data_IF_458636127515
#
_entry.id   IF_458636127515
#
_cell.length_a   1.000
_cell.length_b   1.000
_cell.length_c   1.000
_cell.angle_alpha   90.00
_cell.angle_beta   90.00
_cell.angle_gamma   90.00
#
_symmetry.space_group_name_H-M   'P 1'
#
loop_
_entity.id
_entity.type
_entity.pdbx_description
1 polymer ?
#
# COMPACT_ATOMS: atom_id res chain seq x y z
N UNK A 1 8.83 23.21 -1.74
CA UNK A 1 9.72 22.65 -0.21
C UNK A 1 9.78 23.61 0.37
N UNK A 2 9.62 24.05 1.73
CA UNK A 2 10.12 24.96 2.48
C UNK A 2 10.53 24.46 3.33
N UNK A 3 10.96 24.95 4.42
CA UNK A 3 11.67 23.94 5.68
C UNK A 3 10.86 25.17 7.31
N UNK A 4 9.91 24.91 8.35
CA UNK A 4 9.35 25.41 8.54
C UNK A 4 8.84 24.83 9.98
N UNK A 5 9.49 25.65 11.36
CA UNK A 5 8.98 24.94 12.47
C UNK A 5 7.54 25.17 12.81
N UNK A 6 6.79 23.89 12.74
CA UNK A 6 5.12 24.13 12.72
C UNK A 6 4.43 23.60 14.50
N UNK A 7 3.38 24.14 14.85
CA UNK A 7 2.57 23.65 16.11
C UNK A 7 2.39 22.52 15.79
N UNK A 8 2.55 21.24 16.42
CA UNK A 8 2.24 20.12 16.55
C UNK A 8 0.75 19.68 16.50
N UNK A 9 -0.13 20.51 16.91
CA UNK A 9 -1.62 20.50 17.24
C UNK A 9 -2.08 21.10 15.34
N UNK A 10 -1.11 21.19 14.96
CA UNK A 10 -1.70 21.93 13.43
C UNK A 10 -1.54 21.01 12.22
N UNK A 11 -0.13 19.68 12.64
CA UNK A 11 -0.38 18.62 12.09
C UNK A 11 -1.32 17.49 12.03
N UNK A 12 -1.67 17.26 11.32
CA UNK A 12 -2.96 16.09 11.47
C UNK A 12 -2.64 15.14 10.50
N UNK A 13 -3.34 13.76 10.63
CA UNK A 13 -2.78 12.14 9.89
C UNK A 13 -2.74 12.14 8.65
N UNK A 14 -2.64 13.68 7.64
CA UNK A 14 -2.98 13.24 6.50
C UNK A 14 -3.10 12.04 5.52
N UNK A 15 -2.19 11.72 4.58
CA UNK A 15 -2.28 10.13 3.77
C UNK A 15 -2.11 9.21 5.15
N UNK A 16 -1.66 9.14 6.27
CA UNK A 16 -1.39 8.48 6.60
C UNK A 16 -1.95 8.32 8.51
N UNK A 17 -3.27 8.04 8.62
CA UNK A 17 -3.44 7.68 10.74
C UNK A 17 -2.68 6.49 10.79
N UNK A 18 -1.40 6.24 11.15
CA UNK A 18 -0.40 5.72 11.50
C UNK A 18 -0.59 5.40 13.34
N UNK A 19 -1.54 4.35 13.32
CA UNK A 19 -1.93 3.41 14.14
C UNK A 19 -0.58 2.78 15.20
N UNK A 20 -0.46 3.56 15.64
CA UNK A 20 0.87 3.75 16.44
C UNK A 20 0.68 3.60 18.08
N UNK A 21 1.26 2.09 18.34
CA UNK A 21 0.95 1.71 19.76
C UNK A 21 1.91 2.50 21.00
N UNK A 22 1.11 3.24 21.57
CA UNK A 22 1.99 3.97 22.33
C UNK A 22 3.13 3.13 23.34
N UNK A 23 2.49 2.02 23.61
CA UNK A 23 3.45 0.99 24.08
C UNK A 23 4.62 0.66 23.56
N UNK A 24 4.86 0.72 22.24
CA UNK A 24 5.85 0.44 21.27
C UNK A 24 7.47 1.17 22.22
N UNK A 25 8.62 -0.09 22.47
CA UNK A 25 9.15 0.32 23.31
C UNK A 25 10.09 0.94 22.18
N UNK A 26 10.05 0.78 21.19
CA UNK A 26 11.04 2.04 19.74
C UNK A 26 10.71 3.13 19.60
N UNK A 27 9.48 3.28 19.97
CA UNK A 27 9.08 4.87 19.67
C UNK A 27 9.48 5.64 21.23
N UNK A 28 9.39 4.70 22.37
CA UNK A 28 9.40 5.51 23.55
C UNK A 28 11.16 5.42 23.43
N UNK A 29 11.78 4.81 23.24
CA UNK A 29 13.53 4.86 22.72
C UNK A 29 13.67 6.34 21.59
N UNK A 30 12.80 6.57 21.00
CA UNK A 30 12.84 7.68 19.61
C UNK A 30 12.26 8.86 20.79
N UNK A 31 11.27 8.85 21.40
CA UNK A 31 10.76 10.24 22.35
C UNK A 31 11.63 10.53 23.55
N UNK A 32 13.06 9.64 24.16
CA UNK A 32 13.74 9.79 25.17
C UNK A 32 15.15 10.61 24.54
N UNK A 33 15.51 9.69 22.81
CA UNK A 33 16.28 10.73 22.03
C UNK A 33 16.07 11.83 21.64
N UNK A 34 14.79 12.26 20.93
CA UNK A 34 14.20 13.47 20.93
C UNK A 34 14.26 14.83 22.13
N UNK A 35 13.96 14.14 23.33
CA UNK A 35 14.46 14.98 24.30
C UNK A 35 15.74 15.20 24.51
N UNK A 36 16.74 14.63 24.25
CA UNK A 36 17.85 15.05 24.59
C UNK A 36 18.77 15.35 23.75
N UNK A 37 18.39 15.43 22.45
CA UNK A 37 19.01 15.95 21.17
C UNK A 37 17.89 17.05 20.39
N UNK A 38 16.65 16.98 20.38
CA UNK A 38 15.91 17.32 19.67
C UNK A 38 15.43 16.45 18.41
N UNK A 39 14.80 17.43 17.21
CA UNK A 39 14.31 16.13 16.16
C UNK A 39 15.37 16.30 14.97
N UNK A 40 16.60 15.60 14.73
CA UNK A 40 17.50 15.44 13.81
C UNK A 40 16.93 15.73 12.19
N UNK A 41 16.04 15.19 12.19
CA UNK A 41 15.45 15.09 11.03
C UNK A 41 14.22 15.27 10.75
N UNK A 42 13.42 16.42 9.86
CA UNK A 42 12.14 17.00 10.42
C UNK A 42 11.47 16.49 9.28
N UNK A 43 10.07 16.54 9.55
CA UNK A 43 8.46 15.38 9.08
C UNK A 43 8.51 15.59 7.52
N UNK A 44 7.84 15.63 6.65
CA UNK A 44 7.43 15.43 5.66
C UNK A 44 5.43 16.30 6.35
N UNK A 45 5.48 17.13 5.56
CA UNK A 45 3.99 17.82 5.39
C UNK A 45 3.34 18.29 4.44
N UNK A 46 2.25 18.54 3.98
CA UNK A 46 1.37 19.08 2.65
C UNK A 46 0.83 19.65 3.29
N UNK A 47 0.61 21.35 2.89
CA UNK A 47 -0.27 22.47 3.18
C UNK A 47 -1.57 22.15 2.85
N UNK A 48 -2.58 22.08 3.95
CA UNK A 48 -3.88 22.25 3.51
C UNK A 48 -4.64 23.53 3.31
N UNK A 49 -4.38 24.49 2.65
CA UNK A 49 -4.89 25.77 3.21
C UNK A 49 -6.41 26.00 3.64
N UNK A 50 -7.13 25.10 2.40
CA UNK A 50 -8.51 24.97 3.34
C UNK A 50 -8.99 24.79 4.64
N UNK A 51 -8.14 24.01 5.01
CA UNK A 51 -8.32 23.48 6.68
C UNK A 51 -7.38 24.48 7.87
N UNK A 52 -6.17 25.57 7.22
CA UNK A 52 -5.58 26.08 7.86
C UNK A 52 -4.60 25.62 8.94
N UNK A 53 -4.32 23.66 8.24
CA UNK A 53 -3.54 22.97 9.01
C UNK A 53 -2.87 22.13 7.95
N UNK A 54 -1.92 21.26 8.31
CA UNK A 54 -0.79 20.64 7.65
C UNK A 54 -0.89 19.06 7.49
N UNK A 55 -1.27 18.31 6.70
CA UNK A 55 -1.66 17.07 6.29
C UNK A 55 -0.11 16.33 6.56
N UNK A 56 0.38 15.25 7.60
CA UNK A 56 1.35 14.72 7.55
C UNK A 56 1.36 13.79 6.26
N UNK A 57 2.61 13.80 5.89
CA UNK A 57 3.06 13.01 4.10
C UNK A 57 4.17 11.98 4.74
N UNK A 58 4.97 12.35 5.74
CA UNK A 58 6.13 11.22 6.22
C UNK A 58 7.02 11.27 7.56
N UNK A 59 6.92 10.94 8.22
CA UNK A 59 7.57 10.95 9.72
C UNK A 59 6.61 10.46 11.21
N UNK A 60 5.47 9.82 10.68
CA UNK A 60 4.30 9.29 11.46
C UNK A 60 5.00 9.05 13.40
N UNK A 61 6.48 8.24 13.07
CA UNK A 61 6.97 7.91 14.26
C UNK A 61 7.51 8.77 15.01
N UNK A 62 7.92 10.19 14.29
CA UNK A 62 9.03 11.18 14.54
C UNK A 62 7.87 11.99 15.43
N UNK A 63 6.75 12.26 14.35
CA UNK A 63 5.81 13.12 14.98
C UNK A 63 4.93 12.93 16.05
N UNK A 64 4.54 10.78 16.57
CA UNK A 64 4.31 10.62 17.63
C UNK A 64 5.32 10.58 18.93
N UNK A 65 6.64 10.64 18.82
CA UNK A 65 7.77 10.89 19.61
C UNK A 65 7.58 12.10 20.22
N UNK A 66 7.85 13.00 19.31
CA UNK A 66 7.69 14.65 19.53
C UNK A 66 6.48 14.91 20.30
N UNK A 67 5.48 14.06 20.50
CA UNK A 67 4.52 14.21 21.17
C UNK A 67 4.82 13.86 22.54
N UNK A 68 5.07 12.56 22.67
CA UNK A 68 5.32 11.76 23.70
C UNK A 68 6.88 12.70 24.63
N UNK A 69 7.47 13.36 23.97
CA UNK A 69 8.52 14.07 24.22
C UNK A 69 8.27 15.15 25.15
N UNK A 70 6.88 15.58 24.56
CA UNK A 70 6.17 17.06 25.29
C UNK A 70 6.55 18.23 24.72
N UNK A 71 7.10 17.94 23.20
CA UNK A 71 7.15 19.10 22.03
C UNK A 71 5.94 20.00 21.75
N UNK A 72 5.74 21.57 21.63
CA UNK A 72 5.00 22.57 21.14
C UNK A 72 4.87 22.43 20.05
N UNK A 73 6.30 21.86 19.27
CA UNK A 73 6.67 22.86 17.81
C UNK A 73 7.77 21.68 17.32
N UNK A 74 7.40 21.10 16.27
CA UNK A 74 8.20 20.10 15.33
C UNK A 74 8.94 20.77 14.27
N UNK A 75 9.89 20.60 13.31
CA UNK A 75 10.57 21.46 12.28
C UNK A 75 10.06 20.25 11.24
N UNK A 76 9.49 20.74 9.68
CA UNK A 76 8.63 20.04 8.84
C UNK A 76 9.27 21.06 7.49
N UNK A 77 9.44 19.90 6.57
CA UNK A 77 9.28 20.13 4.82
C UNK A 77 8.04 20.35 4.56
N UNK A 78 7.72 21.29 4.11
CA UNK A 78 6.60 21.93 3.70
C UNK A 78 6.20 21.51 2.03
N UNK A 79 5.29 20.70 1.89
CA UNK A 79 5.51 20.47 0.36
C UNK A 79 4.06 21.09 -0.11
N UNK A 80 3.78 21.95 -1.19
CA UNK A 80 2.93 22.11 -1.93
C UNK A 80 2.55 21.58 -2.83
N UNK A 81 2.05 20.65 -2.68
CA UNK A 81 1.55 19.21 -3.48
C UNK A 81 -0.16 19.13 -3.32
N UNK A 82 -0.78 18.45 -4.13
CA UNK A 82 -1.90 17.81 -4.56
C UNK A 82 -1.96 16.40 -3.50
N UNK A 83 -2.89 15.92 -3.36
CA UNK A 83 -3.05 14.44 -2.53
C UNK A 83 -2.53 13.06 -3.19
N UNK A 84 -2.19 13.10 -4.51
CA UNK A 84 -1.36 12.13 -5.21
C UNK A 84 -0.06 12.03 -5.54
N UNK A 85 0.04 13.25 -5.28
CA UNK A 85 1.61 14.07 -5.19
C UNK A 85 2.37 13.78 -3.91
N UNK A 86 1.36 13.87 -3.00
CA UNK A 86 1.71 13.45 -2.21
C UNK A 86 2.11 12.20 -1.20
N UNK A 87 0.77 11.43 -1.91
CA UNK A 87 0.68 9.46 -1.91
C UNK A 87 2.32 9.26 -2.38
N UNK A 88 2.33 9.92 -3.92
CA UNK A 88 3.40 9.23 -4.41
C UNK A 88 5.07 9.50 -3.74
N UNK A 89 5.24 10.60 -3.23
CA UNK A 89 6.34 10.99 -2.46
C UNK A 89 6.21 9.65 -1.22
N UNK A 90 4.80 9.41 -0.63
CA UNK A 90 4.88 8.55 0.53
C UNK A 90 5.11 6.73 0.23
N UNK A 91 4.70 6.89 -1.65
CA UNK A 91 5.18 5.50 -2.06
C UNK A 91 6.72 5.39 -1.93
N UNK A 92 7.22 6.31 -2.72
CA UNK A 92 8.79 6.17 -2.57
C UNK A 92 9.84 6.30 -1.77
N UNK A 93 9.33 6.97 -0.53
CA UNK A 93 10.18 6.79 0.94
C UNK A 93 9.85 5.38 1.23
N UNK A 94 8.58 4.39 1.12
CA UNK A 94 8.65 3.54 1.68
C UNK A 94 8.93 2.45 1.04
N UNK A 95 9.02 2.23 -0.43
CA UNK A 95 9.15 1.38 -1.40
C UNK A 95 10.49 0.67 -0.73
N UNK A 96 11.63 1.59 -0.18
CA UNK A 96 12.95 1.41 0.26
C UNK A 96 12.92 0.91 1.57
N UNK A 97 12.25 0.71 2.07
CA UNK A 97 12.22 0.22 3.21
C UNK A 97 11.97 -1.44 3.68
N UNK A 98 12.77 -1.73 4.67
CA UNK A 98 12.81 -3.35 5.18
C UNK A 98 11.53 -3.86 5.47
N UNK A 99 10.49 -3.06 5.84
CA UNK A 99 9.52 -3.69 6.51
C UNK A 99 8.32 -2.16 6.19
N UNK A 100 7.55 -2.67 5.05
CA UNK A 100 6.56 -1.89 4.34
C UNK A 100 5.33 -1.42 5.07
N UNK A 101 4.57 -0.68 5.69
CA UNK A 101 3.30 -0.15 5.96
C UNK A 101 2.63 -0.52 5.00
N UNK A 102 1.84 -2.07 4.28
CA UNK A 102 1.50 -2.29 3.59
C UNK A 102 -0.25 -1.55 3.50
N UNK A 103 -0.77 -1.17 4.53
CA UNK A 103 -2.00 -1.23 4.49
C UNK A 103 -2.21 0.30 4.39
N UNK A 104 -0.89 1.04 5.13
CA UNK A 104 -0.84 2.40 5.30
C UNK A 104 -0.48 2.91 3.64
N UNK A 105 0.30 1.89 2.79
CA UNK A 105 0.58 2.50 1.40
C UNK A 105 -0.61 2.03 0.53
N UNK A 106 -1.62 1.51 0.88
CA UNK A 106 -2.52 0.97 -0.12
C UNK A 106 -3.62 1.91 0.35
N UNK A 107 -3.63 2.43 1.42
CA UNK A 107 -4.88 3.61 1.48
C UNK A 107 -4.75 4.71 1.31
N UNK A 108 -3.23 4.99 0.94
CA UNK A 108 -2.46 6.17 0.43
C UNK A 108 -2.87 5.96 -1.41
N UNK A 109 -2.73 5.39 -1.45
CA UNK A 109 -3.23 4.89 -3.53
C UNK A 109 -4.36 5.06 -4.03
N UNK A 110 -5.49 4.46 -2.59
CA UNK A 110 -6.45 4.32 -2.83
C UNK A 110 -7.18 6.33 -2.83
N UNK A 111 -7.12 6.83 -1.44
CA UNK A 111 -7.63 8.10 -1.76
C UNK A 111 -6.50 9.08 -2.42
N UNK A 112 -5.78 8.87 -3.20
CA UNK A 112 -5.13 9.51 -4.37
C UNK A 112 -5.87 9.66 -5.62
N UNK A 113 -6.20 8.22 -5.37
CA UNK A 113 -6.51 7.58 -6.93
C UNK A 113 -5.33 6.95 -7.37
N UNK A 114 -5.59 5.32 -7.76
CA UNK A 114 -4.44 5.11 -8.07
C UNK A 114 -3.62 5.89 -9.98
N UNK A 115 -4.69 6.00 -10.84
CA UNK A 115 -4.37 6.85 -11.83
C UNK A 115 -3.49 8.27 -11.99
N UNK A 116 -4.43 8.96 -10.56
CA UNK A 116 -3.12 10.67 -10.49
C UNK A 116 -1.92 10.25 -10.30
N UNK A 117 -1.70 8.97 -9.08
CA UNK A 117 -0.26 8.68 -8.84
C UNK A 117 0.55 8.15 -9.88
N UNK A 118 -0.36 7.01 -10.95
CA UNK A 118 0.31 6.38 -11.88
C UNK A 118 0.98 7.93 -12.92
N UNK A 119 0.06 8.65 -13.22
CA UNK A 119 -0.03 9.18 -14.22
C UNK A 119 1.40 10.38 -13.85
N UNK A 120 1.86 10.69 -12.35
CA UNK A 120 2.66 11.68 -11.93
C UNK A 120 4.54 11.01 -11.71
N UNK A 121 4.01 9.85 -11.37
CA UNK A 121 5.32 8.96 -11.11
C UNK A 121 5.39 8.07 -12.15
N UNK A 122 6.15 7.29 -12.51
CA UNK A 122 6.83 6.17 -13.58
C UNK A 122 6.93 5.02 -11.93
N UNK A 123 6.00 4.87 -11.63
CA UNK A 123 5.42 3.40 -10.56
C UNK A 123 4.97 2.37 -10.77
N UNK A 124 5.87 1.29 -11.03
CA UNK A 124 5.32 0.32 -11.40
C UNK A 124 3.30 -0.03 -11.47
N UNK A 125 2.55 -0.21 -12.65
CA UNK A 125 1.21 -0.26 -12.26
C UNK A 125 0.49 -1.52 -11.13
N UNK A 126 1.62 -2.58 -11.49
CA UNK A 126 1.83 -3.83 -10.77
C UNK A 126 1.71 -3.80 -9.03
N UNK A 127 2.86 -2.78 -8.62
CA UNK A 127 3.39 -2.97 -7.60
C UNK A 127 1.85 -1.79 -6.55
N UNK A 128 0.66 -0.56 -7.55
CA UNK A 128 0.44 -0.42 -6.87
C UNK A 128 -1.03 -1.31 -6.44
N UNK A 129 -1.20 -1.98 -7.71
CA UNK A 129 -2.70 -3.04 -7.86
C UNK A 129 -2.60 -4.23 -6.89
N UNK A 130 -1.45 -4.58 -6.46
CA UNK A 130 -1.02 -5.55 -5.37
C UNK A 130 -1.03 -4.90 -4.15
N UNK A 131 -1.07 -3.63 -3.65
CA UNK A 131 -1.57 -3.15 -2.67
C UNK A 131 -2.70 -3.03 -2.46
N UNK A 132 -3.59 -2.14 -3.42
CA UNK A 132 -4.85 -1.98 -3.15
C UNK A 132 -5.98 -3.46 -3.03
N UNK A 133 -5.26 -4.32 -3.69
CA UNK A 133 -5.57 -6.09 -3.14
C UNK A 133 -5.37 -6.11 -1.53
N UNK A 134 -4.99 -5.58 -1.10
CA UNK A 134 -4.89 -5.86 0.41
C UNK A 134 -5.96 -5.19 1.15
N UNK A 135 -6.34 -4.19 0.90
CA UNK A 135 -7.66 -3.67 1.39
C UNK A 135 -9.37 -4.14 1.22
N UNK A 136 -9.05 -5.28 0.08
CA UNK A 136 -9.58 -6.36 0.31
C UNK A 136 -10.02 -7.54 1.36
N UNK A 137 -8.98 -7.79 2.01
CA UNK A 137 -9.04 -8.45 3.55
C UNK A 137 -10.07 -7.50 4.30
N UNK A 138 -10.59 -8.42 5.43
CA UNK A 138 -11.24 -7.91 6.73
C UNK A 138 -10.14 -7.40 7.64
N UNK A 139 -10.47 -6.04 8.19
CA UNK A 139 -10.00 -5.41 9.18
C UNK A 139 -9.35 -5.91 9.81
N UNK A 140 -9.96 -6.94 10.77
CA UNK A 140 -9.32 -8.09 11.53
C UNK A 140 -8.09 -8.42 11.72
N UNK A 141 -7.70 -8.74 9.95
CA UNK A 141 -6.54 -9.05 9.02
C UNK A 141 -5.46 -8.56 8.89
N UNK A 142 -6.25 -7.07 8.49
CA UNK A 142 -5.16 -6.05 8.40
C UNK A 142 -4.73 -5.72 9.51
N UNK A 143 -4.73 -5.92 10.88
CA UNK A 143 -4.29 -5.29 11.45
C UNK A 143 -3.19 -6.44 11.75
N UNK A 144 -3.33 -7.54 10.90
CA UNK A 144 -1.92 -8.48 11.44
C UNK A 144 -1.00 -8.48 10.43
N UNK A 145 -1.27 -7.62 9.24
CA UNK A 145 -0.27 -7.16 8.48
C UNK A 145 0.96 -6.41 8.45
N UNK A 146 1.03 -6.17 10.04
CA UNK A 146 1.94 -5.23 10.37
C UNK A 146 3.50 -5.89 10.48
N UNK A 147 4.35 -5.00 9.66
CA UNK A 147 5.84 -5.91 9.83
C UNK A 147 6.19 -7.29 8.27
N UNK A 148 4.75 -7.81 7.87
CA UNK A 148 4.86 -8.24 6.78
C UNK A 148 4.71 -8.08 5.62
N UNK A 149 5.87 -8.75 5.13
CA UNK A 149 6.40 -8.01 3.66
C UNK A 149 5.32 -8.69 2.50
N UNK A 150 4.76 -8.24 1.37
CA UNK A 150 4.02 -8.11 0.32
C UNK A 150 3.82 -9.05 -0.23
N UNK A 151 5.05 -10.40 -0.16
CA UNK A 151 4.88 -11.73 -0.57
C UNK A 151 4.23 -12.16 0.48
N UNK A 152 4.45 -12.05 1.65
CA UNK A 152 3.45 -12.93 2.75
C UNK A 152 2.33 -12.68 2.92
N UNK A 153 1.65 -11.21 2.34
CA UNK A 153 0.08 -11.09 2.71
C UNK A 153 -0.81 -11.49 1.30
N UNK A 154 -0.20 -11.11 -0.09
CA UNK A 154 -1.04 -11.87 -0.92
C UNK A 154 -1.59 -13.04 -0.79
N UNK A 155 -0.97 -14.02 -0.41
CA UNK A 155 -1.19 -15.24 0.01
C UNK A 155 -2.83 -15.58 0.35
N UNK A 156 -2.69 -14.08 1.81
CA UNK A 156 -3.95 -14.47 2.78
C UNK A 156 -5.56 -14.29 1.82
N UNK A 157 -5.36 -13.40 0.40
CA UNK A 157 -6.44 -12.98 -0.23
C UNK A 157 -6.75 -14.35 -1.14
N UNK A 158 -6.35 -15.32 -0.93
CA UNK A 158 -6.86 -17.04 -1.42
C UNK A 158 -7.30 -17.76 -0.42
N UNK A 159 -7.51 -17.35 0.67
CA UNK A 159 -8.00 -18.05 2.29
C UNK A 159 -9.65 -17.69 1.89
N UNK A 160 -10.20 -18.48 2.19
CA UNK A 160 -11.90 -18.31 2.59
C UNK A 160 -11.94 -18.05 3.84
N UNK A 161 -12.53 -17.02 4.31
CA UNK A 161 -13.53 -16.97 5.25
C UNK A 161 -12.56 -15.80 6.29
N UNK A 162 -12.52 -15.12 6.87
CA UNK A 162 -12.55 -14.01 8.05
C UNK A 162 -11.28 -15.15 8.86
N UNK A 163 -12.01 -15.64 9.23
CA UNK A 163 -11.43 -16.72 10.63
C UNK A 163 -9.94 -17.06 10.43
N UNK A 164 -10.25 -18.15 8.99
CA UNK A 164 -9.28 -18.42 8.31
C UNK A 164 -7.48 -18.10 8.57
N UNK A 165 -8.34 -16.50 7.66
CA UNK A 165 -7.72 -15.59 6.79
C UNK A 165 -6.76 -15.25 8.17
N UNK A 166 -7.45 -14.91 9.56
CA UNK A 166 -6.69 -14.46 11.04
C UNK A 166 -6.32 -15.54 11.32
N UNK A 167 -6.36 -16.48 11.09
CA UNK A 167 -5.16 -17.47 11.85
C UNK A 167 -3.99 -18.33 11.22
N UNK A 168 -4.31 -18.13 9.52
CA UNK A 168 -3.08 -17.90 8.51
C UNK A 168 -2.41 -16.71 8.62
N UNK A 169 -2.89 -15.63 8.86
CA UNK A 169 -2.26 -14.33 9.20
C UNK A 169 -0.88 -14.21 11.02
N UNK A 170 -1.89 -15.17 11.66
CA UNK A 170 -0.89 -15.03 12.60
C UNK A 170 0.02 -16.07 13.26
N UNK A 171 -0.32 -17.44 11.90
CA UNK A 171 1.30 -18.47 11.58
C UNK A 171 2.01 -17.77 10.98
N UNK A 172 1.81 -17.51 10.06
CA UNK A 172 2.76 -16.39 9.42
C UNK A 172 3.58 -15.41 10.13
N UNK A 173 2.83 -14.79 11.09
CA UNK A 173 3.23 -13.42 11.49
C UNK A 173 4.80 -14.07 12.62
N UNK A 174 3.83 -15.37 13.77
CA UNK A 174 4.68 -15.91 14.77
C UNK A 174 5.71 -17.26 14.64
N UNK A 175 5.48 -17.68 13.00
CA UNK A 175 6.96 -18.26 12.53
C UNK A 175 8.07 -17.49 11.54
N UNK A 176 7.15 -16.22 11.29
CA UNK A 176 8.20 -15.58 10.83
C UNK A 176 8.28 -16.06 8.70
N UNK A 177 6.99 -16.57 8.69
CA UNK A 177 7.30 -17.50 7.65
C UNK A 177 7.80 -16.61 6.03
N UNK A 178 8.89 -16.91 5.23
CA UNK A 178 8.99 -16.14 4.00
C UNK A 178 7.16 -16.38 3.02
N UNK A 179 7.47 -15.26 2.16
CA UNK A 179 6.21 -15.49 1.24
C UNK A 179 6.01 -16.91 0.17
N UNK A 180 7.17 -17.50 -0.38
CA UNK A 180 7.07 -18.58 -0.28
C UNK A 180 6.52 -20.14 0.36
N UNK A 181 7.20 -19.57 1.78
CA UNK A 181 6.10 -20.24 2.69
C UNK A 181 4.94 -20.56 3.04
N UNK A 182 4.61 -18.74 3.07
CA UNK A 182 3.25 -18.28 3.43
C UNK A 182 2.18 -19.15 2.27
N UNK A 183 2.76 -18.73 1.38
CA UNK A 183 1.78 -19.85 -0.21
C UNK A 183 1.37 -20.40 -0.07
N UNK A 184 2.45 -21.87 0.65
CA UNK A 184 2.59 -23.22 0.67
C UNK A 184 1.51 -23.34 2.15
N UNK A 185 1.18 -22.66 3.04
CA UNK A 185 0.72 -22.73 4.11
C UNK A 185 -0.43 -22.60 3.35
N UNK A 186 -0.94 -21.60 2.63
CA UNK A 186 -2.13 -21.12 2.10
C UNK A 186 -2.71 -22.10 1.41
N UNK A 187 -1.84 -22.60 0.30
CA UNK A 187 -2.44 -23.40 -0.52
C UNK A 187 -2.72 -24.94 -0.10
N UNK A 188 -2.26 -25.35 1.04
CA UNK A 188 -2.34 -26.87 1.60
C UNK A 188 -2.21 -27.78 0.63
N UNK A 189 -1.90 -28.85 0.83
CA UNK A 189 -1.90 -30.63 0.13
C UNK A 189 -3.41 -30.53 -0.27
N UNK A 190 -4.54 -30.03 -0.07
CA UNK A 190 -5.88 -30.16 -0.55
C UNK A 190 -6.20 -29.75 -2.04
N UNK A 191 -5.25 -29.04 -2.53
CA UNK A 191 -5.61 -28.19 -4.00
C UNK A 191 -4.50 -29.34 -4.71
N UNK A 192 -4.07 -30.17 -4.58
CA UNK A 192 -3.46 -31.52 -5.65
C UNK A 192 -4.63 -32.03 -6.36
N UNK A 193 -5.86 -32.47 -5.48
CA UNK A 193 -7.01 -33.17 -5.92
C UNK A 193 -7.99 -32.21 -6.89
N UNK A 194 -7.98 -32.63 -8.12
CA UNK A 194 -8.70 -32.85 -9.39
C UNK A 194 -8.79 -31.24 -9.79
N UNK A 195 -9.29 -31.66 -11.23
CA UNK A 195 -9.74 -30.58 -12.24
C UNK A 195 -10.65 -29.39 -11.95
N UNK A 196 -11.85 -29.93 -11.08
CA UNK A 196 -12.73 -29.20 -10.51
C UNK A 196 -12.43 -27.91 -9.78
N UNK A 197 -11.72 -28.26 -8.67
CA UNK A 197 -10.92 -27.04 -7.76
C UNK A 197 -9.80 -26.13 -8.69
N UNK A 198 -9.22 -26.67 -9.09
CA UNK A 198 -8.59 -25.90 -10.15
C UNK A 198 -9.19 -24.59 -10.86
N UNK A 199 -10.49 -25.18 -11.85
CA UNK A 199 -11.38 -24.50 -12.90
C UNK A 199 -12.30 -23.60 -11.54
N UNK A 200 -12.54 -23.73 -10.23
CA UNK A 200 -12.59 -23.08 -9.02
C UNK A 200 -12.50 -21.42 -8.83
N UNK A 201 -10.88 -22.87 -8.86
CA UNK A 201 -9.79 -21.51 -7.86
C UNK A 201 -9.27 -20.71 -9.67
N UNK A 202 -9.42 -20.96 -10.39
CA UNK A 202 -9.40 -19.94 -11.45
C UNK A 202 -10.56 -18.88 -11.54
N UNK A 203 -11.98 -19.60 -11.40
CA UNK A 203 -12.41 -18.22 -11.64
C UNK A 203 -13.07 -17.44 -10.33
N UNK A 204 -12.72 -17.53 -9.43
CA UNK A 204 -12.37 -16.92 -7.95
C UNK A 204 -11.31 -15.80 -8.49
N UNK A 205 -10.38 -16.47 -8.89
CA UNK A 205 -9.35 -15.40 -9.15
C UNK A 205 -9.94 -14.09 -9.94
N UNK A 206 -10.22 -14.99 -11.42
CA UNK A 206 -10.97 -13.96 -12.35
C UNK A 206 -12.15 -12.71 -11.28
N UNK A 207 -12.81 -13.37 -11.03
CA UNK A 207 -13.56 -12.36 -10.35
C UNK A 207 -13.67 -10.99 -9.32
N UNK A 208 -12.19 -11.43 -9.07
CA UNK A 208 -11.49 -11.10 -8.39
C UNK A 208 -10.45 -9.85 -8.84
N UNK A 209 -10.05 -10.14 -9.82
CA UNK A 209 -9.37 -9.31 -10.60
C UNK A 209 -10.27 -8.11 -11.25
N UNK A 210 -11.36 -9.23 -11.99
CA UNK A 210 -12.50 -8.38 -12.78
C UNK A 210 -13.30 -7.02 -11.61
N UNK A 211 -13.14 -7.44 -10.84
CA UNK A 211 -13.90 -6.48 -9.24
C UNK A 211 -12.53 -5.49 -9.62
N UNK A 212 -11.34 -5.60 -9.17
CA UNK A 212 -10.60 -4.82 -8.98
C UNK A 212 -9.94 -3.74 -10.49
N UNK A 213 -10.72 -4.41 -11.75
CA UNK A 213 -10.78 -3.94 -13.03
C UNK A 213 -11.99 -2.62 -13.15
N UNK A 214 -12.90 -3.34 -12.66
CA UNK A 214 -13.93 -2.39 -12.37
C UNK A 214 -14.09 -1.25 -11.20
N UNK A 215 -13.26 -1.27 -10.31
CA UNK A 215 -13.09 -0.36 -9.34
C UNK A 215 -11.89 0.36 -10.32
N UNK A 216 -10.84 0.14 -11.02
CA UNK A 216 -9.87 0.98 -11.81
C UNK A 216 -10.64 2.05 -12.31
N UNK A 217 -11.26 1.37 -13.48
CA UNK A 217 -12.31 1.64 -14.70
C UNK A 217 -13.03 3.07 -14.13
N UNK A 218 -14.22 2.35 -12.58
CA UNK A 218 -14.38 3.58 -11.60
C UNK A 218 -13.78 4.80 -11.50
N UNK A 219 -12.31 4.45 -11.23
CA UNK A 219 -11.31 5.21 -11.24
C UNK A 219 -10.84 6.42 -12.36
N UNK A 220 -11.00 5.77 -13.19
CA UNK A 220 -10.84 6.47 -14.74
C UNK A 220 -9.65 5.69 -15.23
N UNK A 221 -9.20 4.13 -14.54
CA UNK A 221 -8.27 3.75 -15.11
C UNK A 221 -8.87 2.67 -16.10
N UNK A 222 -8.96 2.88 -17.42
CA UNK A 222 -9.08 1.86 -18.41
C UNK A 222 -8.38 0.35 -18.34
N UNK A 223 -8.84 -0.67 -17.46
CA UNK A 223 -8.56 -1.70 -17.40
C UNK A 223 -9.06 -2.94 -18.43
N UNK A 224 -8.70 -3.70 -19.41
CA UNK A 224 -9.28 -5.26 -20.02
C UNK A 224 -8.40 -6.58 -19.12
N UNK A 225 -9.04 -7.04 -18.79
CA UNK A 225 -8.85 -8.46 -18.18
C UNK A 225 -8.78 -9.22 -19.27
N UNK A 226 -7.96 -10.32 -19.57
CA UNK A 226 -8.34 -11.19 -20.92
C UNK A 226 -7.20 -12.14 -20.18
N UNK A 227 -8.09 -13.89 -20.39
CA UNK A 227 -7.71 -14.98 -20.25
C UNK A 227 -6.66 -15.69 -21.29
N UNK A 228 -5.28 -16.08 -20.91
CA UNK A 228 -5.10 -16.93 -21.90
C UNK A 228 -4.38 -18.45 -21.60
N UNK A 229 -5.19 -19.78 -22.27
CA UNK A 229 -4.42 -20.92 -21.54
C UNK A 229 -2.91 -20.87 -22.16
N UNK A 230 -2.10 -21.62 -21.42
CA UNK A 230 -1.14 -22.35 -21.88
C UNK A 230 -0.37 -23.12 -21.02
N UNK A 231 0.61 -23.94 -22.41
CA UNK A 231 0.54 -25.65 -21.90
C UNK A 231 1.60 -25.31 -20.11
N UNK A 232 0.51 -25.79 -19.14
CA UNK A 232 0.25 -25.72 -17.77
C UNK A 232 0.19 -24.90 -17.10
N UNK A 233 -0.29 -24.32 -17.33
CA UNK A 233 -1.43 -22.96 -16.89
C UNK A 233 -2.68 -21.63 -17.33
N UNK A 234 -3.16 -21.24 -16.52
CA UNK A 234 -3.80 -20.63 -17.32
C UNK A 234 -3.06 -19.12 -16.80
N UNK A 235 -3.20 -18.42 -18.12
CA UNK A 235 -2.00 -16.48 -17.49
C UNK A 235 -3.57 -15.63 -17.46
N UNK A 236 -3.33 -14.79 -16.21
CA UNK A 236 -4.93 -13.90 -16.60
C UNK A 236 -3.44 -12.52 -16.72
N UNK A 237 -3.94 -11.43 -18.00
CA UNK A 237 -3.58 -11.26 -18.18
C UNK A 237 -3.93 -9.59 -18.27
N UNK A 238 -3.73 -8.64 -17.03
CA UNK A 238 -4.37 -7.04 -16.98
C UNK A 238 -3.85 -6.40 -18.18
N UNK A 239 -4.64 -5.65 -19.08
CA UNK A 239 -4.06 -4.73 -19.54
C UNK A 239 -4.37 -3.46 -19.80
N UNK A 240 -3.66 -2.58 -19.13
CA UNK A 240 -4.18 -0.97 -18.50
C UNK A 240 -3.67 -0.26 -19.98
N UNK A 241 -4.69 0.66 -20.59
CA UNK A 241 -4.86 1.74 -21.99
C UNK A 241 -4.25 2.96 -21.17
N UNK A 242 -3.42 3.55 -21.51
CA UNK A 242 -3.21 5.23 -21.26
C UNK A 242 -3.82 5.73 -22.35
N UNK A 243 -4.68 6.43 -21.32
CA UNK A 243 -5.42 7.99 -21.98
C UNK A 243 -4.13 8.82 -22.67
N UNK A 244 -3.71 8.27 -23.13
CA UNK A 244 -2.83 9.30 -24.36
C UNK A 244 -3.96 10.12 -25.25
N UNK A 245 -4.14 11.47 -24.52
CA UNK A 245 -4.73 12.25 -25.50
C UNK A 245 -4.13 12.48 -26.74
N UNK A 246 -5.11 12.04 -27.69
CA UNK A 246 -4.58 12.49 -29.19
C UNK A 246 -4.12 13.19 -29.34
N UNK A 247 -3.09 13.35 -29.86
CA UNK A 247 -2.31 15.19 -30.27
C UNK A 247 -0.81 13.84 -31.22
N UNK A 248 -1.72 13.34 -32.06
CA UNK A 248 -0.92 13.54 -33.56
C UNK A 248 -0.04 12.57 -33.49
N UNK A 249 0.30 11.38 -34.31
CA UNK A 249 1.35 10.79 -35.12
C UNK A 249 1.59 8.97 -34.14
N UNK A 250 1.04 8.08 -35.06
CA UNK A 250 1.24 6.99 -35.02
C UNK A 250 2.54 5.79 -34.21
N UNK A 251 2.90 5.19 -33.39
CA UNK A 251 4.13 4.57 -33.16
C UNK A 251 3.51 3.56 -32.49
N UNK A 252 2.86 2.32 -32.78
CA UNK A 252 2.86 1.02 -32.58
C UNK A 252 3.84 0.81 -31.31
N UNK A 253 3.94 0.43 -30.20
CA UNK A 253 4.58 0.14 -29.27
C UNK A 253 3.57 -0.72 -28.23
N UNK A 254 3.00 -2.28 -28.35
CA UNK A 254 2.87 -3.21 -27.47
C UNK A 254 3.78 -3.80 -26.89
N UNK A 255 3.67 -3.13 -25.25
CA UNK A 255 4.71 -3.98 -24.19
C UNK A 255 3.55 -4.29 -23.78
N UNK A 256 3.58 -5.94 -24.09
CA UNK A 256 3.29 -7.29 -23.00
C UNK A 256 4.12 -7.64 -22.07
N UNK A 257 3.58 -6.98 -20.93
CA UNK A 257 4.15 -7.98 -19.45
C UNK A 257 3.28 -8.75 -19.32
N UNK A 258 4.35 -9.69 -19.40
CA UNK A 258 3.76 -11.76 -19.04
C UNK A 258 3.86 -11.83 -17.22
N UNK A 259 2.91 -11.97 -16.62
CA UNK A 259 3.03 -12.78 -15.40
C UNK A 259 2.48 -14.33 -15.80
#
# INVERSE_FOLDING_TARGET
MQMMSLRIEDVYGGVIAARQREDDPALIELAASIRRHGLLQPILVRSNPQAGRYALVCGARRLAACRMAGLSTIDALVLEADEAEAAACFMEEHLTRRAPELIDEAQAVERAGAQAVLARYALPGRLLAERLRLLMLPEAVRVQLAGMSLGQALPLLSVRGEARQLEAAQIIAARSLTGGQALRLVMGPQQRAGGAGRRRAVREAMESVCALAGRLSMQGVPASVSLHSQAGGVCIQILFRSTEKSGGSAGNGSSAEKV
#
